data_IF_533213039567
#
_entry.id   IF_533213039567
#
_cell.length_a   1.000
_cell.length_b   1.000
_cell.length_c   1.000
_cell.angle_alpha   90.00
_cell.angle_beta   90.00
_cell.angle_gamma   90.00
#
_symmetry.space_group_name_H-M   'P 1'
#
loop_
_entity.id
_entity.type
_entity.pdbx_description
1 polymer ?
#
# COMPACT_ATOMS: atom_id res chain seq x y z
N UNK A 1 -9.37 1.14 12.51
CA UNK A 1 -10.24 0.64 11.50
C UNK A 1 -8.57 0.32 10.56
N UNK A 2 -8.39 -0.82 10.42
CA UNK A 2 -7.11 -0.81 9.82
C UNK A 2 -6.61 -1.15 8.43
N UNK A 3 -6.40 -0.14 7.73
CA UNK A 3 -6.39 0.20 6.57
C UNK A 3 -4.99 -0.70 5.55
N UNK A 4 -4.51 -1.69 6.41
CA UNK A 4 -3.49 -2.27 6.14
C UNK A 4 -3.70 -4.21 6.07
N UNK A 5 -3.81 -5.21 5.13
CA UNK A 5 -4.51 -6.80 5.19
C UNK A 5 -2.97 -7.22 5.09
N UNK A 6 -2.59 -8.65 5.08
CA UNK A 6 -1.64 -9.70 4.78
C UNK A 6 -2.23 -10.17 4.07
N UNK A 7 -2.07 -10.52 2.49
CA UNK A 7 -2.02 -10.93 1.26
C UNK A 7 -1.53 -12.86 1.47
N UNK A 8 -1.43 -13.30 0.34
CA UNK A 8 -0.44 -14.31 -0.30
C UNK A 8 1.06 -14.11 0.22
N UNK A 9 1.24 -13.19 -0.59
CA UNK A 9 2.99 -13.38 -0.99
C UNK A 9 2.98 -11.94 0.01
N UNK A 10 2.41 -10.82 -0.02
CA UNK A 10 2.33 -9.77 0.77
C UNK A 10 1.52 -8.46 1.04
N UNK A 11 1.85 -7.86 1.99
CA UNK A 11 1.15 -6.85 2.61
C UNK A 11 0.38 -5.97 1.85
N UNK A 12 -0.98 -5.46 1.65
CA UNK A 12 -1.55 -4.00 0.75
C UNK A 12 -2.03 -3.10 2.03
N UNK A 13 -2.03 -2.21 1.52
CA UNK A 13 -2.76 -0.97 2.05
C UNK A 13 -3.71 -0.70 1.02
N UNK A 14 -4.98 -0.63 2.05
CA UNK A 14 -6.52 0.11 0.89
C UNK A 14 -6.06 1.33 0.45
N UNK A 15 -6.07 2.00 -0.36
CA UNK A 15 -5.97 3.54 -0.60
C UNK A 15 -7.12 4.13 -0.79
N UNK A 16 -8.29 3.49 -0.82
CA UNK A 16 -9.91 4.19 -0.30
C UNK A 16 -10.02 4.29 1.01
N UNK A 17 -9.41 3.45 1.94
CA UNK A 17 -9.78 4.08 3.51
C UNK A 17 -8.52 4.68 4.08
N UNK A 18 -7.12 4.80 3.26
CA UNK A 18 -5.86 5.22 3.64
C UNK A 18 -5.94 6.99 3.84
N UNK A 19 -5.54 7.35 4.97
CA UNK A 19 -5.97 8.53 5.71
C UNK A 19 -4.46 9.52 5.20
N UNK A 20 -3.42 8.84 4.53
CA UNK A 20 -1.70 9.61 4.28
C UNK A 20 -1.22 9.97 5.74
N UNK A 21 -1.08 9.22 6.81
CA UNK A 21 -0.89 9.69 8.42
C UNK A 21 0.79 9.05 7.99
N UNK A 22 1.75 8.47 7.32
CA UNK A 22 2.97 8.47 7.13
C UNK A 22 3.54 7.19 8.31
N UNK A 23 2.35 6.92 9.28
CA UNK A 23 2.89 5.95 10.70
C UNK A 23 3.24 4.69 9.96
N UNK A 24 2.50 3.72 8.68
CA UNK A 24 3.44 2.89 8.21
C UNK A 24 4.65 2.78 7.72
N UNK A 25 4.99 3.93 6.85
CA UNK A 25 6.12 4.07 6.02
C UNK A 25 7.38 4.42 7.13
N UNK A 26 6.95 5.02 8.28
CA UNK A 26 7.81 5.20 9.00
C UNK A 26 8.50 4.12 10.38
N UNK A 27 8.01 3.09 9.88
CA UNK A 27 7.86 1.82 10.45
C UNK A 27 8.39 0.83 9.96
N UNK A 28 8.42 0.76 8.55
CA UNK A 28 8.58 -0.43 7.70
C UNK A 28 10.02 -0.29 7.53
N UNK A 29 10.41 -1.99 7.77
CA UNK A 29 12.11 -1.68 7.95
C UNK A 29 12.91 -1.82 6.68
N UNK A 30 12.45 -1.90 6.16
CA UNK A 30 12.87 -2.00 5.01
C UNK A 30 12.07 -1.26 3.26
N UNK A 31 11.39 0.10 4.54
CA UNK A 31 11.25 1.32 3.66
C UNK A 31 10.60 0.65 1.84
N UNK A 32 9.19 -0.51 2.29
CA UNK A 32 8.39 -0.66 1.46
C UNK A 32 7.32 0.07 1.09
N UNK A 33 6.99 0.85 1.54
CA UNK A 33 5.60 1.75 1.11
C UNK A 33 6.19 3.01 0.70
N UNK A 34 5.77 3.65 0.28
CA UNK A 34 5.65 4.71 -0.66
C UNK A 34 3.72 5.58 -0.59
N UNK A 35 4.06 6.88 -1.06
CA UNK A 35 2.47 7.56 -1.37
C UNK A 35 2.34 7.29 -2.57
N UNK A 36 1.01 7.59 -3.26
CA UNK A 36 0.70 6.91 -4.82
C UNK A 36 1.44 7.72 -5.36
N UNK A 37 1.59 9.36 -5.31
CA UNK A 37 2.31 10.07 -5.84
C UNK A 37 3.58 10.52 -5.75
N UNK A 38 4.15 9.20 -5.09
CA UNK A 38 6.04 9.30 -5.20
C UNK A 38 6.20 7.95 -5.98
N UNK A 39 5.64 6.94 -6.38
CA UNK A 39 5.19 5.99 -7.04
C UNK A 39 5.62 6.48 -8.48
N UNK A 40 6.85 5.43 -9.24
CA UNK A 40 7.46 5.41 -10.61
C UNK A 40 6.16 4.83 -11.74
N UNK A 41 6.71 4.63 -12.81
CA UNK A 41 5.66 4.11 -13.67
C UNK A 41 5.64 2.57 -13.46
N UNK A 42 6.95 2.28 -13.04
CA UNK A 42 7.68 0.65 -13.12
C UNK A 42 6.34 0.57 -11.74
N UNK A 43 6.25 1.13 -10.46
CA UNK A 43 5.92 0.33 -9.17
C UNK A 43 4.47 0.62 -9.30
N UNK A 44 3.90 1.06 -10.32
CA UNK A 44 2.63 1.10 -10.81
C UNK A 44 2.03 0.19 -10.43
N UNK A 45 2.02 -1.10 -10.75
CA UNK A 45 1.85 -2.28 -10.29
C UNK A 45 1.45 -2.71 -9.31
N UNK A 46 1.60 -2.64 -8.58
CA UNK A 46 1.82 -2.58 -6.71
C UNK A 46 0.71 -1.66 -6.56
N UNK A 47 0.12 -0.64 -7.30
CA UNK A 47 -0.72 -0.12 -6.66
C UNK A 47 -2.61 -0.70 -7.46
N UNK A 48 -1.92 -1.11 -8.47
CA UNK A 48 -2.97 -2.14 -9.38
C UNK A 48 -3.44 -3.52 -8.08
N UNK A 49 -2.18 -3.74 -7.80
CA UNK A 49 -2.51 -5.11 -6.57
C UNK A 49 -3.33 -5.07 -6.28
N UNK A 50 -2.97 -4.12 -5.05
CA UNK A 50 -3.49 -3.26 -3.96
C UNK A 50 -4.88 -2.92 -4.13
N UNK A 51 -5.24 -2.02 -5.20
CA UNK A 51 -6.84 -2.20 -5.80
C UNK A 51 -7.38 -3.45 -5.67
N UNK A 52 -6.95 -3.90 -6.99
CA UNK A 52 -7.35 -5.83 -6.81
C UNK A 52 -7.95 -6.22 -5.71
N UNK A 53 -6.95 -6.04 -4.93
CA UNK A 53 -6.94 -7.04 -3.91
C UNK A 53 -8.13 -6.41 -3.04
N UNK A 54 -8.42 -5.53 -3.02
CA UNK A 54 -9.80 -4.72 -2.35
C UNK A 54 -11.24 -4.58 -3.20
N UNK A 55 -10.85 -5.02 -4.54
CA UNK A 55 -12.38 -4.87 -5.12
C UNK A 55 -13.06 -6.42 -5.45
N UNK A 56 -12.32 -7.50 -4.28
CA UNK A 56 -13.04 -9.01 -4.81
C UNK A 56 -13.52 -8.98 -3.21
#
# INVERSE_FOLDING_TARGET
MDCIAEGEDQYFIDPDICIDCGACQAVCPVEAIYHEEELEEEDMVFLEKARKFYSE
#
